data_IF_040137389273
#
_entry.id   IF_040137389273
#
_cell.length_a   1.000
_cell.length_b   1.000
_cell.length_c   1.000
_cell.angle_alpha   90.00
_cell.angle_beta   90.00
_cell.angle_gamma   90.00
#
_symmetry.space_group_name_H-M   'P 1'
#
loop_
_entity.id
_entity.type
_entity.pdbx_description
1 polymer ?
#
# COMPACT_ATOMS: atom_id res chain seq x y z
N UNK A 1 -21.73 8.36 -6.50
CA UNK A 1 -20.78 7.41 -5.75
C UNK A 1 -21.69 7.04 -4.27
N UNK A 2 -22.10 6.05 -4.49
CA UNK A 2 -23.02 6.37 -3.45
C UNK A 2 -22.06 4.76 -2.02
N UNK A 3 -21.32 5.41 -1.01
CA UNK A 3 -20.61 4.66 -0.25
C UNK A 3 -21.70 4.43 0.89
N UNK A 4 -21.12 3.04 1.39
CA UNK A 4 -22.34 3.13 3.04
C UNK A 4 -21.16 4.10 3.57
N UNK A 5 -20.02 4.22 3.88
CA UNK A 5 -19.06 5.18 4.19
C UNK A 5 -18.30 6.52 3.63
N UNK A 6 -18.86 7.21 3.28
CA UNK A 6 -18.16 8.39 2.73
C UNK A 6 -16.90 8.96 3.11
N UNK A 7 -16.74 8.52 4.09
CA UNK A 7 -14.81 8.85 4.55
C UNK A 7 -14.16 8.57 4.03
N UNK A 8 -14.02 7.25 3.22
CA UNK A 8 -13.46 6.06 2.70
C UNK A 8 -12.59 7.16 0.91
N UNK A 9 -13.53 8.26 0.43
CA UNK A 9 -13.24 8.35 -0.37
C UNK A 9 -12.55 10.32 -0.18
N UNK A 10 -11.26 9.54 0.15
CA UNK A 10 -10.38 10.73 0.31
C UNK A 10 -9.68 11.72 -0.83
N UNK A 11 -9.80 12.55 -1.15
CA UNK A 11 -9.29 13.34 -2.26
C UNK A 11 -8.06 14.04 -2.04
N UNK A 12 -7.12 13.57 -1.28
CA UNK A 12 -6.14 14.27 -0.62
C UNK A 12 -4.70 13.04 -0.48
N UNK A 13 -3.81 13.74 0.02
CA UNK A 13 -2.50 12.86 0.07
C UNK A 13 -2.11 12.92 1.42
N UNK A 14 -2.09 11.73 1.95
CA UNK A 14 -1.84 11.45 3.70
C UNK A 14 -0.45 11.37 3.67
N UNK A 15 0.18 12.53 4.53
CA UNK A 15 2.00 12.67 4.73
C UNK A 15 1.69 13.01 6.45
N UNK A 16 2.49 12.29 7.31
CA UNK A 16 2.84 12.48 8.74
C UNK A 16 1.32 12.31 9.11
N UNK A 17 0.94 11.46 9.01
CA UNK A 17 -0.86 11.46 9.86
C UNK A 17 -1.74 12.02 9.37
N UNK A 18 -1.77 13.24 8.86
CA UNK A 18 -2.37 13.94 8.27
C UNK A 18 -2.96 14.09 6.96
N UNK A 19 -3.94 14.22 6.11
CA UNK A 19 -4.58 14.24 4.84
C UNK A 19 -4.36 15.89 4.38
N UNK A 20 -3.70 16.08 3.23
CA UNK A 20 -3.34 17.13 3.17
C UNK A 20 -3.24 17.54 1.30
N UNK A 21 -3.17 19.19 1.08
CA UNK A 21 -3.42 19.05 -0.47
C UNK A 21 -1.77 19.60 -0.81
N UNK A 22 -1.64 19.17 -2.15
CA UNK A 22 0.00 19.61 -2.34
C UNK A 22 0.36 20.97 -2.28
N UNK A 23 1.37 21.17 -2.03
CA UNK A 23 1.88 22.73 -1.68
C UNK A 23 1.74 23.61 -2.42
N UNK A 24 1.40 23.25 -4.06
CA UNK A 24 1.14 24.14 -5.11
C UNK A 24 -0.03 24.80 -5.14
N UNK A 25 -0.96 23.75 -4.07
CA UNK A 25 -2.38 23.77 -4.30
C UNK A 25 -3.55 23.33 -5.59
N UNK A 26 -1.91 22.83 -6.70
CA UNK A 26 -2.40 22.13 -7.82
C UNK A 26 -3.11 21.09 -7.76
N UNK A 27 -3.91 20.37 -8.67
CA UNK A 27 -4.81 18.89 -8.62
C UNK A 27 -5.40 18.90 -10.13
N UNK A 28 -5.24 17.12 -10.60
CA UNK A 28 -5.24 16.24 -11.50
C UNK A 28 -7.41 16.06 -11.29
N UNK A 29 -7.48 15.92 -12.12
CA UNK A 29 -9.07 15.33 -12.50
C UNK A 29 -8.49 13.53 -12.38
N UNK A 30 -9.63 12.78 -11.34
CA UNK A 30 -9.04 11.21 -11.72
C UNK A 30 -10.89 11.31 -12.32
N UNK A 31 -10.85 10.75 -13.92
CA UNK A 31 -11.59 10.17 -14.88
C UNK A 31 -12.50 8.86 -14.70
N UNK A 32 -13.14 8.34 -14.79
CA UNK A 32 -13.95 7.07 -14.91
C UNK A 32 -13.35 6.81 -16.44
N UNK A 33 -12.73 5.89 -17.18
CA UNK A 33 -12.45 5.15 -18.14
C UNK A 33 -13.72 4.60 -18.95
N UNK A 34 -14.54 4.45 -17.90
CA UNK A 34 -15.56 3.80 -18.83
C UNK A 34 -16.76 4.34 -19.52
N UNK A 35 -16.78 5.60 -18.61
CA UNK A 35 -18.03 6.54 -19.30
C UNK A 35 -17.35 8.18 -19.24
N UNK A 36 -15.94 8.71 -19.13
CA UNK A 36 -15.26 9.94 -19.03
C UNK A 36 -16.34 10.55 -18.00
N UNK A 37 -16.89 10.28 -17.01
CA UNK A 37 -17.24 10.96 -16.12
C UNK A 37 -16.15 11.53 -14.62
N UNK A 38 -16.35 12.21 -14.65
CA UNK A 38 -15.50 12.89 -13.14
C UNK A 38 -15.10 12.29 -12.29
N UNK A 39 -14.88 11.07 -11.34
CA UNK A 39 -15.01 10.47 -10.55
C UNK A 39 -14.74 11.85 -8.55
N UNK A 40 -13.46 11.82 -9.64
CA UNK A 40 -12.84 13.36 -8.55
C UNK A 40 -11.77 14.08 -8.71
N UNK A 41 -10.75 14.79 -7.84
CA UNK A 41 -9.73 14.97 -8.10
C UNK A 41 -8.35 14.92 -7.48
N UNK A 42 -7.36 14.71 -7.44
CA UNK A 42 -5.98 15.00 -6.71
C UNK A 42 -5.55 15.42 -6.71
N UNK A 43 -4.52 15.68 -5.18
CA UNK A 43 -3.25 16.80 -5.62
C UNK A 43 -1.98 16.47 -6.29
N UNK A 44 -1.75 17.34 -7.17
CA UNK A 44 -0.58 17.28 -8.18
C UNK A 44 0.74 17.81 -7.09
N UNK A 45 0.84 16.57 -6.42
CA UNK A 45 2.03 16.53 -5.24
C UNK A 45 3.78 16.98 -6.04
N UNK A 46 4.33 17.69 -5.67
CA UNK A 46 6.06 18.21 -6.13
C UNK A 46 6.72 17.52 -5.67
N UNK A 47 8.18 17.14 -6.29
CA UNK A 47 9.36 17.22 -5.38
C UNK A 47 9.67 17.00 -3.76
N UNK A 48 9.22 18.76 -3.54
CA UNK A 48 8.99 18.79 -2.01
C UNK A 48 8.23 18.34 -1.47
N UNK A 49 6.71 18.20 -2.16
CA UNK A 49 5.88 16.71 -1.31
C UNK A 49 6.45 15.90 -0.45
N UNK A 50 6.81 15.11 -2.29
CA UNK A 50 7.83 13.74 -1.91
C UNK A 50 8.40 13.56 -0.78
N UNK A 51 10.05 14.81 -0.76
CA UNK A 51 10.81 14.98 -0.09
C UNK A 51 10.27 14.82 1.58
N UNK A 52 8.99 15.66 1.64
CA UNK A 52 8.44 15.26 3.24
C UNK A 52 8.04 14.33 3.57
N UNK A 53 7.01 13.72 2.76
CA UNK A 53 6.81 12.13 2.50
C UNK A 53 7.66 11.48 3.09
N UNK A 54 8.62 11.48 2.44
CA UNK A 54 9.95 10.45 2.89
C UNK A 54 10.55 10.48 4.35
N UNK A 55 11.00 12.05 4.27
CA UNK A 55 11.29 12.24 5.58
C UNK A 55 10.41 11.81 7.16
N UNK A 56 8.91 12.19 7.12
CA UNK A 56 8.39 11.57 7.71
C UNK A 56 8.25 10.49 7.90
N UNK A 57 8.38 9.19 7.00
CA UNK A 57 8.21 8.00 6.94
C UNK A 57 9.67 7.92 7.16
N UNK A 58 10.41 8.18 7.20
CA UNK A 58 11.73 7.94 7.99
C UNK A 58 11.84 8.40 9.39
N UNK A 59 11.57 9.42 9.63
CA UNK A 59 11.00 9.79 11.58
C UNK A 59 9.93 8.69 12.27
N UNK A 60 9.31 8.32 11.08
CA UNK A 60 7.90 6.93 11.95
C UNK A 60 8.99 5.46 11.86
N UNK A 61 9.72 5.10 10.47
CA UNK A 61 10.57 4.12 10.95
C UNK A 61 11.16 3.80 11.62
N UNK A 62 12.15 4.87 12.83
CA UNK A 62 12.72 4.87 13.76
C UNK A 62 12.37 3.75 14.93
N UNK A 63 11.14 4.91 15.22
CA UNK A 63 9.38 3.86 16.28
C UNK A 63 9.02 2.64 15.62
N UNK A 64 9.01 2.35 14.34
CA UNK A 64 8.49 1.33 13.86
C UNK A 64 9.23 -0.08 13.86
N UNK A 65 10.89 -0.07 13.55
CA UNK A 65 11.43 -0.92 13.62
C UNK A 65 11.95 -1.64 15.06
N UNK A 66 11.68 -0.75 15.79
CA UNK A 66 11.68 -1.15 17.34
C UNK A 66 10.80 -1.78 18.31
N UNK A 67 9.52 -1.80 17.39
CA UNK A 67 8.40 -2.97 17.51
C UNK A 67 8.66 -4.36 17.44
N UNK A 68 8.15 -5.17 18.19
CA UNK A 68 8.43 -6.45 17.88
C UNK A 68 7.52 -7.20 16.61
N UNK A 69 7.74 -8.10 16.52
CA UNK A 69 7.48 -8.78 15.30
C UNK A 69 5.64 -9.49 15.83
N UNK A 70 5.25 -9.50 16.93
CA UNK A 70 3.95 -9.79 18.07
C UNK A 70 3.48 -8.51 17.20
N UNK A 71 3.82 -6.85 17.77
CA UNK A 71 3.21 -6.26 17.72
C UNK A 71 2.81 -5.26 16.43
N UNK A 72 4.34 -5.39 15.71
CA UNK A 72 3.68 -5.27 13.66
C UNK A 72 2.32 -6.39 13.58
N UNK A 73 2.79 -7.40 13.12
CA UNK A 73 1.35 -8.24 13.36
C UNK A 73 0.06 -7.49 13.63
N UNK A 74 0.22 -7.28 14.37
CA UNK A 74 -1.39 -6.50 15.32
C UNK A 74 -1.65 -5.60 14.28
N UNK A 75 -0.63 -4.51 14.15
CA UNK A 75 -1.10 -3.03 13.37
C UNK A 75 -1.68 -3.79 11.75
N UNK A 76 -0.73 -4.74 11.42
CA UNK A 76 -1.12 -5.07 9.85
C UNK A 76 -2.68 -5.94 9.94
N UNK A 77 -2.79 -6.85 10.48
CA UNK A 77 -3.74 -7.77 11.10
C UNK A 77 -5.00 -6.42 11.44
N UNK A 78 -5.17 -5.82 11.97
CA UNK A 78 -5.86 -4.55 12.21
C UNK A 78 -6.45 -3.97 10.83
N UNK A 79 -4.99 -3.54 10.09
CA UNK A 79 -5.29 -3.16 8.89
C UNK A 79 -6.08 -4.04 7.49
N UNK A 80 -5.75 -5.33 7.67
CA UNK A 80 -6.15 -6.46 6.64
C UNK A 80 -7.78 -6.39 7.06
N UNK A 81 -8.14 -6.12 8.55
CA UNK A 81 -9.64 -6.24 8.97
C UNK A 81 -10.80 -5.43 8.77
N UNK A 82 -9.81 -4.36 8.46
CA UNK A 82 -10.65 -3.25 7.75
C UNK A 82 -10.95 -3.31 6.58
N UNK A 83 -9.55 -3.62 5.61
CA UNK A 83 -9.72 -3.64 4.38
C UNK A 83 -11.22 -4.51 3.77
N UNK A 84 -11.41 -5.82 4.45
CA UNK A 84 -12.54 -6.97 4.94
C UNK A 84 -13.75 -5.82 4.88
N UNK A 85 -13.93 -5.24 6.11
CA UNK A 85 -14.73 -4.71 6.56
C UNK A 85 -15.25 -3.67 5.49
N UNK A 86 -14.44 -3.02 4.93
CA UNK A 86 -15.05 -1.97 3.85
C UNK A 86 -15.22 -2.26 2.41
N UNK A 87 -14.83 -3.78 1.74
CA UNK A 87 -14.50 -4.26 0.87
C UNK A 87 -15.75 -3.88 -0.17
N UNK A 88 -16.81 -3.64 -0.53
CA UNK A 88 -18.07 -2.88 -0.98
C UNK A 88 -17.67 -1.81 -1.54
N UNK A 89 -17.40 -0.70 -0.30
CA UNK A 89 -16.86 0.74 -0.83
C UNK A 89 -15.51 0.77 -1.47
N UNK A 90 -14.83 -0.18 -1.28
CA UNK A 90 -13.25 0.11 -2.06
C UNK A 90 -13.45 -0.13 -3.21
N UNK A 91 -14.31 -1.70 -3.39
CA UNK A 91 -14.18 -1.98 -4.58
C UNK A 91 -15.43 -1.29 -5.69
N UNK A 92 -16.28 -0.29 -4.69
CA UNK A 92 -17.02 0.46 -6.01
C UNK A 92 -15.89 1.85 -6.09
N UNK A 93 -15.14 2.66 -5.11
CA UNK A 93 -14.30 3.29 -5.47
C UNK A 93 -13.36 2.87 -6.47
N UNK A 94 -12.61 1.67 -6.83
CA UNK A 94 -11.53 1.21 -7.58
C UNK A 94 -11.61 1.12 -8.94
N UNK A 95 -13.55 0.53 -9.24
CA UNK A 95 -14.69 0.34 -10.13
C UNK A 95 -14.44 1.20 -10.67
N UNK A 96 -14.71 2.52 -10.14
CA UNK A 96 -14.97 3.97 -10.71
C UNK A 96 -13.59 4.49 -11.44
N UNK A 97 -12.96 4.37 -10.57
CA UNK A 97 -11.60 4.95 -11.08
C UNK A 97 -11.01 4.28 -12.02
N UNK A 98 -11.14 2.89 -12.38
CA UNK A 98 -9.88 2.25 -13.40
C UNK A 98 -11.10 1.39 -14.58
N UNK A 99 -12.76 1.61 -14.38
CA UNK A 99 -13.80 1.53 -15.39
C UNK A 99 -13.79 0.14 -15.30
N UNK A 100 -13.56 -0.91 -15.15
CA UNK A 100 -13.81 -2.15 -14.49
C UNK A 100 -14.76 -2.89 -13.25
N UNK A 101 -15.51 -4.05 -14.19
CA UNK A 101 -16.37 -4.92 -13.21
C UNK A 101 -16.01 -4.55 -12.04
N UNK A 102 -16.96 -4.65 -10.97
CA UNK A 102 -17.50 -4.36 -9.66
C UNK A 102 -16.97 -5.76 -8.95
N UNK A 103 -17.47 -7.23 -9.59
CA UNK A 103 -16.88 -8.38 -9.19
C UNK A 103 -15.14 -8.37 -9.36
N UNK A 104 -14.84 -8.15 -10.03
CA UNK A 104 -13.55 -8.16 -10.73
C UNK A 104 -12.47 -6.96 -9.34
N UNK A 105 -12.74 -5.75 -9.25
CA UNK A 105 -12.71 -4.61 -8.36
C UNK A 105 -12.45 -5.74 -6.66
N UNK A 106 -13.75 -6.24 -6.73
CA UNK A 106 -13.95 -7.20 -5.04
C UNK A 106 -12.79 -8.39 -5.01
N UNK A 107 -12.68 -8.88 -6.28
CA UNK A 107 -11.50 -10.27 -6.28
C UNK A 107 -10.33 -9.35 -6.03
N UNK A 108 -10.23 -8.47 -6.44
CA UNK A 108 -8.72 -7.68 -6.54
C UNK A 108 -8.66 -7.61 -5.03
N UNK A 109 -9.28 -6.57 -4.59
CA UNK A 109 -8.88 -6.29 -2.93
C UNK A 109 -8.99 -7.37 -1.83
N UNK A 110 -9.90 -8.30 -2.34
CA UNK A 110 -9.82 -9.74 -1.48
C UNK A 110 -8.54 -10.46 -1.72
N UNK A 111 -7.77 -10.44 -3.01
CA UNK A 111 -6.04 -10.61 -3.20
C UNK A 111 -5.45 -9.71 -2.71
N UNK A 112 -5.75 -8.47 -2.56
CA UNK A 112 -4.86 -7.51 -2.19
C UNK A 112 -4.48 -8.21 -0.42
N UNK A 113 -5.57 -8.25 -0.05
CA UNK A 113 -6.10 -8.45 1.64
C UNK A 113 -5.05 -9.93 1.86
N UNK A 114 -4.98 -10.78 1.58
CA UNK A 114 -4.25 -12.39 1.34
C UNK A 114 -2.99 -11.66 1.72
N UNK A 115 -2.46 -10.56 1.24
CA UNK A 115 -0.79 -10.19 1.79
C UNK A 115 -0.60 -9.74 2.72
N UNK A 116 -2.12 -8.91 3.28
CA UNK A 116 -1.85 -7.89 4.48
C UNK A 116 -1.66 -8.80 5.37
N UNK A 117 -2.58 -10.25 5.56
CA UNK A 117 -2.65 -11.57 6.28
C UNK A 117 -1.49 -12.25 6.03
N UNK A 118 -0.82 -12.58 5.31
CA UNK A 118 0.29 -13.56 5.35
C UNK A 118 1.42 -12.53 5.43
N UNK A 119 1.82 -11.02 5.59
CA UNK A 119 2.76 -10.51 6.11
C UNK A 119 2.47 -9.74 7.76
N UNK A 120 1.23 -10.05 8.46
CA UNK A 120 0.60 -10.26 9.47
C UNK A 120 1.54 -11.24 9.87
N UNK A 121 1.36 -12.70 9.59
CA UNK A 121 1.83 -13.86 10.35
C UNK A 121 3.89 -13.64 10.38
N UNK A 122 3.77 -13.30 9.09
CA UNK A 122 5.72 -13.28 8.35
C UNK A 122 6.17 -12.19 9.45
N UNK A 123 5.41 -11.18 10.12
CA UNK A 123 6.32 -10.33 10.93
C UNK A 123 6.76 -10.83 11.86
N UNK A 124 6.45 -12.03 12.58
CA UNK A 124 6.46 -12.87 13.90
C UNK A 124 7.65 -14.13 13.24
N UNK A 125 8.11 -13.83 12.10
CA UNK A 125 9.00 -14.94 11.57
C UNK A 125 10.22 -13.98 11.22
N UNK A 126 10.82 -13.18 11.49
CA UNK A 126 12.15 -12.43 10.99
C UNK A 126 13.26 -12.80 11.95
N UNK A 127 13.61 -14.77 11.85
CA UNK A 127 14.52 -14.97 12.16
C UNK A 127 16.03 -15.10 11.66
N UNK A 128 17.06 -15.15 12.53
CA UNK A 128 18.29 -15.09 12.20
C UNK A 128 18.28 -16.52 11.67
N UNK A 129 19.74 -16.87 11.32
CA UNK A 129 20.53 -18.10 11.45
C UNK A 129 21.78 -18.39 11.87
N UNK A 130 22.35 -19.49 12.08
CA UNK A 130 23.43 -19.91 12.69
C UNK A 130 24.09 -21.19 11.70
N UNK A 131 24.65 -20.23 11.41
CA UNK A 131 25.38 -21.06 10.59
C UNK A 131 27.16 -21.81 10.82
N UNK A 132 27.63 -22.71 10.54
CA UNK A 132 28.59 -23.40 10.73
C UNK A 132 29.91 -22.78 9.73
N UNK A 133 30.75 -22.69 11.09
CA UNK A 133 32.22 -21.70 10.31
C UNK A 133 32.95 -23.00 9.88
N UNK A 134 34.18 -22.58 9.23
CA UNK A 134 34.81 -23.53 8.77
C UNK A 134 36.07 -23.28 9.47
N UNK A 135 36.23 -22.51 10.55
CA UNK A 135 37.09 -22.44 11.40
C UNK A 135 36.57 -23.04 12.99
N UNK A 136 37.70 -23.70 13.47
CA UNK A 136 37.46 -23.93 14.93
C UNK A 136 37.23 -23.14 16.11
N UNK A 137 36.35 -23.09 17.11
CA UNK A 137 36.15 -21.81 17.93
C UNK A 137 35.25 -20.99 17.76
N UNK A 138 34.77 -21.05 16.49
CA UNK A 138 34.21 -19.71 15.76
C UNK A 138 32.41 -20.31 15.23
N UNK A 139 31.87 -19.27 15.67
CA UNK A 139 30.26 -19.18 15.29
C UNK A 139 29.61 -17.80 14.41
N UNK A 140 29.06 -18.52 13.17
CA UNK A 140 28.55 -17.36 12.68
C UNK A 140 27.15 -17.29 12.36
N UNK A 141 26.56 -16.07 13.01
CA UNK A 141 25.16 -15.72 13.40
C UNK A 141 24.69 -14.46 12.46
N UNK A 142 23.38 -14.41 11.80
CA UNK A 142 23.23 -13.38 11.21
C UNK A 142 21.55 -13.23 11.30
N UNK A 143 21.45 -12.27 11.58
CA UNK A 143 19.97 -11.21 11.81
C UNK A 143 19.47 -10.87 10.56
N UNK A 144 18.21 -10.53 10.51
CA UNK A 144 17.49 -9.59 9.63
C UNK A 144 17.26 -8.41 10.06
N UNK A 145 17.67 -7.69 9.23
CA UNK A 145 17.01 -5.56 9.81
C UNK A 145 16.48 -5.40 8.42
N UNK A 146 15.39 -4.06 8.84
CA UNK A 146 14.87 -3.41 7.94
C UNK A 146 15.72 -2.47 7.26
N UNK A 147 15.16 -2.69 5.86
CA UNK A 147 16.13 -1.78 4.71
C UNK A 147 15.55 -0.67 4.79
N UNK A 148 14.66 0.05 6.20
CA UNK A 148 14.53 1.36 6.39
C UNK A 148 13.33 2.15 5.27
N UNK A 149 13.01 3.13 4.82
CA UNK A 149 11.51 3.72 3.73
C UNK A 149 12.00 3.26 1.95
N UNK A 150 10.62 2.77 1.72
CA UNK A 150 11.11 2.10 0.46
C UNK A 150 10.26 3.00 -0.31
N UNK A 151 10.21 3.22 -1.69
CA UNK A 151 9.18 3.82 -2.39
C UNK A 151 8.38 2.64 -2.99
N UNK A 152 7.31 2.27 -3.26
CA UNK A 152 6.74 1.64 -4.08
C UNK A 152 5.54 2.37 -5.43
N UNK A 153 6.07 1.65 -6.36
CA UNK A 153 5.12 2.27 -7.47
C UNK A 153 4.85 1.16 -7.63
N UNK A 154 3.36 1.31 -7.92
CA UNK A 154 2.62 -0.23 -8.42
C UNK A 154 2.75 -0.13 -9.84
N UNK A 155 2.58 -1.43 -10.42
CA UNK A 155 2.63 -1.50 -11.78
C UNK A 155 1.40 -1.46 -12.36
N UNK A 156 1.49 -1.18 -13.70
CA UNK A 156 0.62 -1.56 -14.33
C UNK A 156 -0.26 -2.82 -15.04
N UNK A 157 0.60 -3.73 -14.53
CA UNK A 157 0.26 -5.36 -14.59
C UNK A 157 -1.10 -5.76 -13.98
N UNK A 158 -2.56 -4.70 -13.79
CA UNK A 158 -3.81 -4.79 -13.75
C UNK A 158 -4.15 -4.39 -14.75
N UNK A 159 -3.51 -3.73 -15.89
CA UNK A 159 -4.04 -3.36 -17.12
C UNK A 159 -4.10 -4.49 -17.89
N UNK A 160 -2.55 -5.02 -17.67
CA UNK A 160 -1.80 -5.94 -19.04
C UNK A 160 -2.71 -7.48 -18.28
N UNK A 161 -3.05 -8.00 -17.43
CA UNK A 161 -3.57 -9.21 -16.77
C UNK A 161 -4.81 -9.00 -16.94
N UNK A 162 -6.37 -7.81 -16.71
CA UNK A 162 -7.26 -7.68 -17.82
C UNK A 162 -7.83 -7.53 -18.81
N UNK A 163 -6.45 -7.00 -19.79
CA UNK A 163 -6.32 -7.12 -21.59
C UNK A 163 -5.97 -8.49 -21.62
N UNK A 164 -6.63 -8.61 -22.91
CA UNK A 164 -6.07 -10.02 -23.88
C UNK A 164 -4.78 -8.96 -24.29
N UNK A 165 -3.77 -8.62 -23.77
CA UNK A 165 -2.48 -7.74 -24.24
C UNK A 165 -1.79 -8.60 -25.58
N UNK A 166 -2.14 -8.78 -26.37
CA UNK A 166 -1.32 -8.50 -28.03
C UNK A 166 -0.60 -7.09 -27.92
N UNK A 167 0.73 -7.60 -27.23
CA UNK A 167 1.41 -6.56 -26.54
C UNK A 167 2.42 -6.97 -28.37
N UNK A 168 2.22 -6.22 -28.97
CA UNK A 168 3.45 -6.04 -30.47
C UNK A 168 4.35 -5.24 -30.09
N UNK A 169 5.27 -5.44 -28.98
CA UNK A 169 6.79 -4.86 -29.21
C UNK A 169 7.31 -5.33 -30.28
#
# INVERSE_FOLDING_TARGET
>A
MDLKDKSLFIQKCFINGHWLDAKSEETFDIINPSDQAKVGTMPNCSKKDTVKAIEAAKKSWNKWKKLTGKERSIFIRKWHNLILENIDDLALIMTLENGKPIDDSKGEITYASWFTDWFAEEAKRTYGKTIPSTMQGRRIITIKQSVGVCGIITPVSYTHLTLPTKRIV
#
